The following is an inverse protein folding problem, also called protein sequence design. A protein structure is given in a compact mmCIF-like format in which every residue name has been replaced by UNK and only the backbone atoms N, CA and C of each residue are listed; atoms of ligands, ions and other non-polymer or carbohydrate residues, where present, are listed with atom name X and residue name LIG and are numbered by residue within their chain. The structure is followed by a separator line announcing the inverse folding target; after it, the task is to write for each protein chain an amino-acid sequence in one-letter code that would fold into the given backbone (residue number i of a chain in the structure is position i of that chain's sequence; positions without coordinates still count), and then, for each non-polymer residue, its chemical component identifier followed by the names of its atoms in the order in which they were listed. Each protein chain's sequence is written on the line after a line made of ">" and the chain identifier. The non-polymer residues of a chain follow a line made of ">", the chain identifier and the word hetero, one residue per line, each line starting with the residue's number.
data_IF_459688306102
#
_entry.id   IF_459688306102
#
_cell.length_a   1.000
_cell.length_b   1.000
_cell.length_c   1.000
_cell.angle_alpha   90.00
_cell.angle_beta   90.00
_cell.angle_gamma   90.00
#
_symmetry.space_group_name_H-M   'P 1'
#
loop_
_entity.id
_entity.type
_entity.pdbx_description
1 polymer ?
#
# COMPACT_ATOMS: atom_id res chain seq x y z
N UNK A 1 2.85 -24.61 -3.13
CA UNK A 1 1.88 -23.72 -4.15
C UNK A 1 2.34 -23.59 -5.52
N UNK A 2 1.76 -24.11 -6.20
CA UNK A 2 1.94 -24.05 -7.81
C UNK A 2 2.35 -22.37 -7.96
N UNK A 3 3.62 -22.18 -9.21
CA UNK A 3 3.94 -20.96 -9.24
C UNK A 3 2.96 -20.33 -10.10
N UNK A 4 1.46 -21.19 -10.85
CA UNK A 4 0.92 -20.40 -11.23
C UNK A 4 -0.48 -19.17 -10.83
N UNK A 5 -0.12 -19.81 -9.34
CA UNK A 5 -1.21 -18.87 -8.00
C UNK A 5 0.00 -17.39 -7.65
N UNK A 6 0.71 -17.31 -8.14
CA UNK A 6 1.79 -16.13 -7.41
C UNK A 6 1.75 -15.19 -8.82
N UNK A 7 1.42 -15.73 -9.95
CA UNK A 7 1.58 -14.64 -11.07
C UNK A 7 1.09 -12.75 -10.20
N UNK A 8 -0.47 -12.88 -9.59
CA UNK A 8 -0.79 -11.44 -9.76
C UNK A 8 0.22 -11.02 -8.56
N UNK A 9 0.97 -11.49 -7.44
CA UNK A 9 1.83 -10.52 -6.60
C UNK A 9 3.26 -10.15 -7.56
N UNK A 10 3.64 -11.09 -8.48
CA UNK A 10 4.54 -10.79 -9.71
C UNK A 10 4.11 -9.61 -10.42
N UNK A 11 2.80 -9.51 -11.10
CA UNK A 11 2.33 -8.79 -11.55
C UNK A 11 2.60 -7.32 -10.85
N UNK A 12 1.94 -7.42 -9.62
CA UNK A 12 1.69 -6.09 -9.04
C UNK A 12 3.43 -5.28 -8.66
N UNK A 13 4.00 -6.22 -8.35
CA UNK A 13 5.74 -5.89 -8.15
C UNK A 13 6.44 -5.48 -9.76
N UNK A 14 6.40 -6.25 -10.57
CA UNK A 14 6.61 -5.90 -11.85
C UNK A 14 6.31 -4.43 -12.15
N UNK A 15 4.44 -3.86 -12.26
CA UNK A 15 4.10 -2.54 -12.56
C UNK A 15 4.70 -1.41 -11.98
N UNK A 16 4.76 -1.62 -10.54
CA UNK A 16 5.42 -0.83 -10.17
C UNK A 16 6.91 -0.85 -9.98
N UNK A 17 7.35 -1.41 -10.63
CA UNK A 17 9.11 -1.27 -10.74
C UNK A 17 9.67 -0.82 -12.40
N UNK A 18 8.56 -1.31 -13.10
CA UNK A 18 8.24 -0.81 -14.57
C UNK A 18 7.95 0.73 -14.52
N UNK A 19 7.31 1.20 -13.58
CA UNK A 19 6.63 2.89 -13.53
C UNK A 19 8.19 2.97 -12.78
N UNK A 20 8.77 2.46 -11.92
CA UNK A 20 9.65 3.54 -11.05
C UNK A 20 11.55 3.46 -12.40
N UNK A 21 11.24 2.90 -13.13
CA UNK A 21 12.75 2.28 -13.91
C UNK A 21 12.50 3.35 -14.93
N UNK A 22 11.39 3.86 -15.59
CA UNK A 22 10.89 4.61 -16.34
C UNK A 22 10.66 6.51 -15.57
N UNK A 23 10.74 6.48 -14.42
CA UNK A 23 10.74 7.82 -13.51
C UNK A 23 9.17 8.55 -13.75
N UNK A 24 8.03 7.31 -14.08
CA UNK A 24 6.81 7.80 -13.96
C UNK A 24 6.30 7.47 -12.21
N UNK A 25 7.35 8.62 -11.25
CA UNK A 25 7.07 8.42 -10.11
C UNK A 25 5.64 8.46 -9.03
N UNK A 26 4.46 8.95 -9.53
CA UNK A 26 3.20 9.48 -8.95
C UNK A 26 2.68 8.14 -9.92
N UNK A 27 2.80 7.69 -11.18
CA UNK A 27 2.38 6.52 -11.11
C UNK A 27 2.71 5.40 -10.57
N UNK A 28 3.91 4.92 -9.55
CA UNK A 28 4.83 4.21 -9.36
C UNK A 28 3.77 4.23 -7.82
N UNK A 29 3.86 5.80 -7.14
CA UNK A 29 2.78 5.48 -5.97
C UNK A 29 1.60 5.11 -5.79
N UNK A 30 0.38 5.49 -7.14
CA UNK A 30 -0.62 5.54 -7.01
C UNK A 30 -0.82 3.59 -7.62
N UNK A 31 0.17 2.78 -8.34
CA UNK A 31 0.29 1.24 -8.30
C UNK A 31 0.39 0.82 -6.95
N UNK A 32 1.24 1.47 -6.28
CA UNK A 32 1.30 0.89 -4.51
C UNK A 32 0.63 0.92 -3.88
N UNK A 33 -0.30 2.13 -3.50
CA UNK A 33 -1.75 1.60 -3.26
C UNK A 33 -2.65 0.91 -3.43
N UNK A 34 -2.62 0.84 -5.01
CA UNK A 34 -3.54 0.12 -5.38
C UNK A 34 -3.28 -1.22 -5.22
N UNK A 35 -1.78 -1.66 -4.92
CA UNK A 35 -1.60 -2.62 -4.52
C UNK A 35 -1.87 -2.97 -3.21
N UNK A 36 -1.89 -2.03 -2.12
CA UNK A 36 -1.83 -2.27 -1.15
C UNK A 36 -3.96 -2.61 -0.61
N UNK A 37 -4.38 -2.18 -1.66
CA UNK A 37 -5.55 -2.39 -1.81
C UNK A 37 -6.24 -3.60 -2.10
N UNK A 38 -5.47 -4.16 -3.03
CA UNK A 38 -5.01 -5.35 -3.34
C UNK A 38 -4.79 -6.51 -2.42
N UNK A 39 -3.61 -6.25 -1.73
CA UNK A 39 -3.56 -6.96 -0.24
C UNK A 39 -4.36 -7.21 0.71
N UNK A 40 -5.04 -5.69 0.80
CA UNK A 40 -6.37 -6.10 1.91
C UNK A 40 -7.66 -6.63 1.34
N UNK A 41 -7.80 -6.79 0.28
CA UNK A 41 -8.54 -7.37 -0.62
C UNK A 41 -8.73 -8.79 0.36
N UNK A 42 -6.95 -9.51 -0.28
CA UNK A 42 -7.01 -10.91 -0.21
C UNK A 42 -6.89 -11.04 1.11
N UNK A 43 -6.74 -10.08 2.45
CA UNK A 43 -6.90 -10.76 3.36
C UNK A 43 -8.14 -10.74 4.47
N UNK A 44 -9.48 -9.64 3.79
CA UNK A 44 -10.37 -9.27 4.39
C UNK A 44 -11.52 -11.02 4.93
N UNK A 45 -12.08 -10.27 6.25
CA UNK A 45 -12.62 -11.73 6.32
C UNK A 45 -13.90 -12.02 5.62
N UNK A 46 -14.01 -13.13 5.12
CA UNK A 46 -15.32 -14.34 4.41
C UNK A 46 -16.32 -13.93 3.82
N UNK A 47 -16.97 -12.90 5.02
CA UNK A 47 -18.29 -12.87 5.09
C UNK A 47 -18.41 -11.24 4.78
N UNK A 48 -16.94 -10.68 3.69
CA UNK A 48 -16.83 -8.91 3.32
C UNK A 48 -17.09 -9.71 2.08
N UNK A 49 -17.54 -9.13 0.66
CA UNK A 49 -17.33 -9.13 -0.46
C UNK A 49 -16.65 -7.91 -0.88
N UNK A 50 -16.48 -6.76 -0.56
CA UNK A 50 -15.73 -5.33 -0.76
C UNK A 50 -14.91 -4.94 0.34
N UNK A 51 -13.60 -4.53 -0.42
CA UNK A 51 -12.36 -3.78 0.38
C UNK A 51 -13.48 -2.56 1.11
N UNK A 52 -13.31 -2.19 2.57
CA UNK A 52 -13.27 -0.88 3.33
C UNK A 52 -12.34 -0.39 3.67
N UNK A 53 -11.97 1.11 3.86
CA UNK A 53 -11.38 1.43 4.48
C UNK A 53 -10.53 1.13 5.53
N UNK A 54 -11.51 0.53 6.37
CA UNK A 54 -10.90 -0.27 7.56
C UNK A 54 -10.33 -1.28 7.56
N UNK A 55 -10.54 -2.27 6.50
CA UNK A 55 -9.96 -2.95 6.31
C UNK A 55 -8.09 -3.22 5.32
N UNK A 56 -8.08 -1.82 4.46
CA UNK A 56 -6.91 -1.27 4.24
C UNK A 56 -6.20 -0.82 5.51
N UNK A 57 -6.87 -0.30 6.25
CA UNK A 57 -6.10 0.44 7.57
C UNK A 57 -5.71 -0.97 8.57
N UNK A 58 -6.59 -2.11 8.60
CA UNK A 58 -6.02 -2.76 9.18
C UNK A 58 -4.74 -3.64 8.63
N UNK A 59 -4.48 -3.70 7.17
CA UNK A 59 -3.23 -4.55 6.49
C UNK A 59 -2.42 -3.70 6.91
N UNK A 60 -2.64 -2.10 6.61
CA UNK A 60 -1.57 -1.41 6.77
C UNK A 60 -0.60 -1.53 7.88
N UNK A 61 -1.60 -1.62 9.50
CA UNK A 61 -1.11 -1.52 10.86
C UNK A 61 -0.48 -2.93 11.02
N UNK A 62 -0.51 -4.03 10.11
CA UNK A 62 -0.23 -5.11 10.39
C UNK A 62 1.14 -5.23 9.76
N UNK A 63 1.42 -4.70 8.64
CA UNK A 63 2.29 -5.29 7.81
C UNK A 63 3.45 -4.22 7.44
N UNK A 64 2.78 -3.27 7.02
CA UNK A 64 3.33 -1.98 6.85
C UNK A 64 4.46 -0.95 7.77
N UNK A 65 5.78 -1.49 7.82
CA UNK A 65 6.62 -0.61 9.04
C UNK A 65 8.07 -0.55 8.44
N UNK A 66 8.25 0.94 9.14
CA UNK A 66 9.56 1.41 8.52
C UNK A 66 10.70 1.00 9.76
N UNK A 67 11.87 1.80 8.99
CA UNK A 67 12.58 1.85 10.26
C UNK A 67 12.39 2.32 11.53
N UNK A 68 12.54 1.78 12.44
CA UNK A 68 12.50 2.43 14.31
C UNK A 68 13.00 3.70 13.93
N UNK A 69 14.27 4.25 13.14
CA UNK A 69 15.02 5.62 13.59
C UNK A 69 14.70 6.36 12.31
N UNK A 70 13.39 6.25 11.52
CA UNK A 70 12.98 7.32 10.96
C UNK A 70 11.40 8.53 11.70
N UNK A 71 12.25 9.53 11.26
CA UNK A 71 11.37 10.47 12.07
C UNK A 71 9.44 10.37 12.39
N UNK A 72 8.63 9.76 10.65
CA UNK A 72 7.52 9.02 10.76
C UNK A 72 7.40 7.92 10.98
N UNK A 73 6.47 6.88 11.69
CA UNK A 73 6.25 5.84 11.29
C UNK A 73 4.48 6.00 10.80
N UNK A 74 4.50 4.82 9.69
CA UNK A 74 3.06 4.74 9.00
C UNK A 74 2.11 4.52 10.33
N UNK A 75 1.09 5.25 10.15
CA UNK A 75 -0.39 4.77 10.19
C UNK A 75 -1.21 4.47 9.51
N UNK A 76 -2.13 3.74 9.64
CA UNK A 76 -3.16 3.13 8.48
C UNK A 76 -3.91 3.78 8.02
N UNK A 77 -4.64 5.05 9.05
CA UNK A 77 -5.55 6.28 9.17
C UNK A 77 -4.78 6.90 7.90
N UNK A 78 -3.73 7.57 8.26
CA UNK A 78 -2.56 8.69 6.84
C UNK A 78 -2.15 8.19 6.39
N UNK A 79 -2.02 6.88 5.61
CA UNK A 79 -2.07 6.20 4.30
C UNK A 79 -3.58 5.93 3.55
N UNK A 80 -4.65 6.10 4.48
CA UNK A 80 -5.84 5.71 3.61
C UNK A 80 -5.84 7.30 3.44
N UNK A 81 -5.95 7.78 4.29
CA UNK A 81 -6.08 8.83 3.56
C UNK A 81 -5.40 9.80 2.56
N UNK A 82 -4.04 9.62 2.51
CA UNK A 82 -3.43 9.75 1.66
C UNK A 82 -3.44 8.84 0.49
N UNK A 83 -4.27 7.82 0.26
CA UNK A 83 -4.41 7.01 -0.93
C UNK A 83 -5.59 7.81 -1.46
N UNK A 84 -6.67 7.99 -0.54
CA UNK A 84 -7.90 8.83 -0.84
C UNK A 84 -7.00 9.82 -2.04
N UNK A 85 -6.53 10.62 -1.93
CA UNK A 85 -5.87 12.29 -2.30
C UNK A 85 -5.22 11.70 -3.37
N UNK A 86 -4.25 10.64 -3.81
CA UNK A 86 -3.34 10.64 -4.39
C UNK A 86 -4.32 10.25 -6.07
N UNK A 87 -4.94 8.57 -5.46
CA UNK A 87 -5.79 8.23 -6.22
C UNK A 87 -6.66 8.72 -7.15
N UNK A 88 -8.08 9.77 -6.26
CA UNK A 88 -8.93 10.28 -6.52
C UNK A 88 -8.72 11.62 -6.53
N UNK A 89 -7.99 12.33 -6.38
CA UNK A 89 -7.62 13.48 -6.54
C UNK A 89 -6.46 13.80 -7.33
N UNK A 90 -5.64 13.13 -7.61
CA UNK A 90 -4.00 13.39 -7.83
C UNK A 90 -3.65 14.59 -6.95
N UNK A 91 -3.59 14.57 -5.58
CA UNK A 91 -3.57 15.65 -5.01
C UNK A 91 -2.69 14.92 -3.95
N UNK A 92 -2.56 16.17 -2.66
CA UNK A 92 -2.42 16.00 -1.07
C UNK A 92 -3.39 15.40 -0.28
N UNK A 93 -4.33 15.78 -0.64
CA UNK A 93 -5.10 15.72 0.36
C UNK A 93 -6.43 14.81 -0.30
N UNK A 94 -6.92 14.77 0.94
CA UNK A 94 -8.67 13.73 0.68
C UNK A 94 -9.49 14.69 1.75
N UNK A 95 -10.25 14.35 1.91
CA UNK A 95 -11.85 14.77 2.65
C UNK A 95 -11.92 14.69 4.06
N UNK A 96 -10.94 13.16 4.45
CA UNK A 96 -10.26 13.19 5.51
C UNK A 96 -9.37 14.10 6.04
N UNK A 97 -8.38 13.86 5.37
CA UNK A 97 -6.78 15.31 5.76
C UNK A 97 -7.47 16.80 6.04
N UNK A 98 -8.90 16.81 4.73
CA UNK A 98 -9.10 18.06 4.88
C UNK A 98 -10.34 18.37 5.84
N UNK A 99 -10.89 17.09 6.76
CA UNK A 99 -11.36 17.22 8.34
C UNK A 99 -10.33 17.77 9.34
N UNK A 100 -9.47 17.23 9.33
CA UNK A 100 -8.43 17.46 10.06
C UNK A 100 -8.53 15.86 10.98
N UNK A 101 -8.73 14.95 10.41
CA UNK A 101 -8.93 13.35 11.04
C UNK A 101 -7.72 12.49 10.72
N UNK A 102 -6.15 13.35 9.90
CA UNK A 102 -5.43 11.95 9.28
C UNK A 102 -4.64 13.19 9.11
N UNK A 103 -3.22 12.58 9.05
CA UNK A 103 -1.81 13.85 8.26
C UNK A 103 -2.42 13.55 7.09
N UNK A 104 -1.50 14.40 5.72
CA UNK A 104 -1.66 14.30 4.42
C UNK A 104 -0.12 14.39 3.93
N UNK A 105 0.04 13.89 2.63
CA UNK A 105 1.40 13.69 2.66
C UNK A 105 1.78 14.09 1.20
N UNK A 106 2.78 14.77 1.33
CA UNK A 106 4.34 14.91 0.30
C UNK A 106 4.53 13.97 -0.25
N UNK A 107 5.55 14.00 -1.34
CA UNK A 107 6.54 12.88 -1.58
C UNK A 107 7.79 13.69 -2.34
N UNK A 108 9.41 13.13 -1.78
CA UNK A 108 10.50 13.18 -1.97
C UNK A 108 11.65 12.24 -2.29
N UNK A 109 12.77 12.27 -2.96
CA UNK A 109 13.70 11.55 -3.49
C UNK A 109 14.71 11.23 -2.28
N UNK A 110 14.37 11.63 -1.35
CA UNK A 110 15.72 11.40 -0.21
C UNK A 110 15.32 10.09 0.35
N UNK A 111 15.93 10.02 1.93
CA UNK A 111 16.43 8.48 2.02
C UNK A 111 15.45 8.10 3.80
N UNK A 112 14.44 9.47 3.85
CA UNK A 112 14.10 9.24 5.25
C UNK A 112 12.75 10.24 5.17
N UNK A 113 11.48 9.74 6.18
CA UNK A 113 10.57 10.59 5.67
C UNK A 113 10.69 12.01 6.81
N UNK A 114 9.64 12.83 6.60
CA UNK A 114 10.07 14.12 7.21
C UNK A 114 8.78 14.62 8.15
N UNK A 115 8.65 15.22 8.69
CA UNK A 115 7.81 15.75 9.62
C UNK A 115 7.93 17.04 9.36
N UNK A 116 6.85 18.25 8.81
CA UNK A 116 7.22 20.18 8.63
C UNK A 116 6.75 20.81 9.28
N UNK A 117 6.75 20.81 10.64
CA UNK A 117 5.64 21.33 11.33
C UNK A 117 5.52 23.11 10.95
N UNK A 118 6.88 23.67 10.37
CA UNK A 118 6.97 24.56 10.43
C UNK A 118 5.41 25.52 8.74
N UNK A 119 5.03 23.99 8.05
CA UNK A 119 4.54 24.47 7.15
C UNK A 119 2.65 24.15 6.81
N UNK A 120 3.34 22.91 7.76
CA UNK A 120 1.70 22.37 9.08
C UNK A 120 2.20 21.09 9.74
N UNK A 121 1.60 21.12 10.85
CA UNK A 121 2.04 20.45 11.79
C UNK A 121 1.38 18.48 11.48
N UNK A 122 0.27 18.22 10.19
CA UNK A 122 0.13 17.26 9.85
C UNK A 122 0.58 17.10 8.67
N UNK A 123 1.37 17.75 7.85
CA UNK A 123 2.69 17.65 7.01
C UNK A 123 3.19 16.62 7.19
N UNK A 124 3.02 15.86 6.15
CA UNK A 124 4.46 14.89 6.00
C UNK A 124 5.03 14.86 4.59
N UNK A 125 6.11 14.60 4.69
CA UNK A 125 6.74 14.86 3.81
C UNK A 125 7.43 12.99 3.21
N UNK A 126 7.21 11.97 2.17
CA UNK A 126 7.44 10.72 2.66
C UNK A 126 8.60 10.75 1.54
N UNK A 127 9.39 9.94 2.20
CA UNK A 127 10.12 9.09 1.16
C UNK A 127 9.72 8.16 0.17
N UNK A 128 9.75 8.88 -1.26
CA UNK A 128 9.21 8.00 -2.08
C UNK A 128 9.64 6.21 -2.76
N UNK A 129 11.15 6.55 -2.39
CA UNK A 129 12.08 4.99 -2.14
C UNK A 129 12.14 4.29 -1.23
N UNK A 130 11.60 5.18 -0.09
CA UNK A 130 11.54 4.00 0.89
C UNK A 130 10.28 3.57 1.17
N UNK A 131 9.45 4.31 0.66
CA UNK A 131 7.57 3.85 0.69
C UNK A 131 7.58 2.57 0.08
N UNK A 132 8.01 3.15 -1.22
CA UNK A 132 7.78 1.54 -1.89
C UNK A 132 8.83 0.52 -1.42
N UNK A 133 10.06 0.54 -1.35
CA UNK A 133 10.35 -0.39 -0.11
C UNK A 133 9.95 -1.17 0.30
N UNK A 134 9.67 -0.68 1.60
CA UNK A 134 8.25 -0.34 2.86
C UNK A 134 7.52 -1.51 2.47
N UNK A 135 6.67 -1.24 1.86
CA UNK A 135 5.73 -2.07 0.69
C UNK A 135 6.19 -3.49 -0.03
N UNK A 136 6.86 -3.21 -0.66
CA UNK A 136 7.77 -4.77 -0.87
C UNK A 136 8.39 -5.58 0.33
N UNK A 137 8.39 -5.11 1.39
CA UNK A 137 8.82 -5.63 2.34
C UNK A 137 7.57 -6.51 3.25
N UNK A 138 6.66 -5.29 2.99
CA UNK A 138 5.06 -5.89 4.27
C UNK A 138 4.39 -7.15 2.99
N UNK A 139 4.54 -6.80 1.54
CA UNK A 139 3.84 -7.72 0.67
C UNK A 139 5.10 -9.47 0.96
N UNK A 140 6.25 -9.27 1.12
CA UNK A 140 6.62 -10.47 1.17
C UNK A 140 6.57 -10.83 2.79
N UNK A 141 6.35 -10.14 3.83
CA UNK A 141 5.74 -11.03 5.22
C UNK A 141 4.39 -11.41 5.08
N UNK A 142 3.49 -10.84 4.21
CA UNK A 142 2.38 -10.94 3.86
C UNK A 142 2.21 -12.04 3.58
N UNK A 143 2.85 -12.52 2.62
CA UNK A 143 3.23 -14.07 1.59
C UNK A 143 3.68 -14.80 2.62
N UNK A 144 4.94 -14.32 3.56
CA UNK A 144 5.05 -15.23 4.48
C UNK A 144 3.95 -15.81 5.47
N UNK A 145 2.71 -15.16 5.91
CA UNK A 145 2.14 -15.39 7.05
C UNK A 145 0.80 -16.09 6.10
N UNK A 146 0.53 -16.25 5.36
CA UNK A 146 -0.30 -17.08 3.91
C UNK A 146 0.61 -18.22 4.11
N UNK A 147 1.93 -18.53 3.81
CA UNK A 147 1.91 -19.55 3.89
C UNK A 147 2.43 -20.68 5.29
N UNK A 148 1.64 -19.70 6.55
CA UNK A 148 1.85 -20.23 7.87
C UNK A 148 -0.07 -20.54 8.85
N UNK A 149 -0.45 -19.89 7.89
CA UNK A 149 -1.94 -19.70 8.46
C UNK A 149 -2.72 -20.32 7.58
N UNK A 150 -3.51 -21.17 8.14
CA UNK A 150 -4.24 -22.00 6.73
C UNK A 150 -5.42 -21.56 6.24
N UNK A 151 -5.97 -20.66 7.38
CA UNK A 151 -7.40 -19.68 7.68
C UNK A 151 -7.29 -18.67 6.66
N UNK A 152 -6.21 -17.85 6.65
CA UNK A 152 -5.36 -17.06 5.81
C UNK A 152 -5.47 -17.46 4.25
N UNK A 153 -4.42 -18.86 3.98
CA UNK A 153 -4.38 -18.98 2.79
C UNK A 153 -5.48 -19.84 1.90
N UNK A 154 -6.69 -20.40 2.49
CA UNK A 154 -7.76 -20.47 1.95
C UNK A 154 -8.50 -18.94 1.30
N UNK A 155 -8.39 -18.06 2.59
CA UNK A 155 -9.38 -16.46 2.01
C UNK A 155 -8.25 -15.89 1.01
N UNK A 156 -7.27 -16.06 0.41
CA UNK A 156 -6.27 -15.89 -0.28
C UNK A 156 -6.73 -16.38 -1.59
N UNK A 157 -6.27 -17.97 -1.22
CA UNK A 157 -7.02 -18.84 -2.50
C UNK A 157 -8.60 -18.65 -3.10
N UNK A 158 -9.00 -18.18 -2.10
CA UNK A 158 -10.88 -17.76 -3.10
C UNK A 158 -10.83 -16.92 -3.71
N UNK A 159 -9.97 -15.73 -3.74
CA UNK A 159 -10.06 -13.90 -3.50
C UNK A 159 -8.60 -13.96 -4.66
N UNK A 160 -8.09 -14.59 -4.82
CA UNK A 160 -6.79 -13.99 -5.91
C UNK A 160 -7.14 -14.37 -7.29
N UNK A 161 -8.04 -15.04 -7.51
CA UNK A 161 -8.80 -15.06 -9.00
C UNK A 161 -9.46 -14.13 -9.75
N UNK A 162 -9.80 -13.17 -8.88
CA UNK A 162 -10.35 -11.98 -8.76
C UNK A 162 -9.48 -10.60 -9.48
N UNK A 163 -8.04 -11.38 -8.87
CA UNK A 163 -6.85 -10.27 -8.95
C UNK A 163 -6.64 -9.98 -10.35
N UNK A 164 -6.46 -8.65 -10.64
CA UNK A 164 -6.15 -8.67 -12.59
C UNK A 164 -4.96 -9.22 -12.30
N UNK A 165 -4.61 -10.20 -13.64
CA UNK A 165 -3.40 -10.58 -14.28
C UNK A 165 -4.23 -10.20 -15.76
N UNK A 166 -2.68 -9.87 -16.31
CA UNK A 166 -2.78 -9.82 -18.01
C UNK A 166 -2.05 -11.31 -18.86
N UNK A 167 -2.65 -12.01 -19.56
CA UNK A 167 -2.40 -13.25 -20.27
C UNK A 167 -1.61 -12.66 -21.28
N UNK A 168 -0.37 -13.70 -21.95
CA UNK A 168 0.21 -13.00 -22.91
C UNK A 168 -0.66 -13.65 -24.30
N UNK A 169 -0.70 -13.51 -25.38
CA UNK A 169 -1.01 -14.05 -26.12
C UNK A 169 0.03 -14.44 -27.18
#
# INVERSE_FOLDING_TARGET
>A
MNNDKLTPFHTIGHDIKVALDNGAIGGALILTYAAIDAMAFLSMPENKNEVQGEDFINWVEKYMKTDSKQPYQYQGIDLWGARCGIVHRYGATSSLSDSGKCNFFGYHNGSEHMVKPSVDERFIVISWPRFINDFFGAMKKFLTDIMKDEELKKKVASRIVHLFYVSPI
#
